data_IF_300293135386
#
_entry.id   IF_300293135386
#
_cell.length_a   1.000
_cell.length_b   1.000
_cell.length_c   1.000
_cell.angle_alpha   90.00
_cell.angle_beta   90.00
_cell.angle_gamma   90.00
#
_symmetry.space_group_name_H-M   'P 1'
#
loop_
_entity.id
_entity.type
_entity.pdbx_description
1 polymer ?
#
# COMPACT_ATOMS: atom_id res chain seq x y z
N UNK A 1 1.15 18.27 27.86
CA UNK A 1 0.00 18.87 26.98
C UNK A 1 -0.56 17.19 27.22
N UNK A 2 -1.75 16.48 27.33
CA UNK A 2 -2.42 15.27 27.68
C UNK A 2 -2.31 15.36 25.66
N UNK A 3 -1.49 14.33 25.20
CA UNK A 3 -2.20 13.51 23.71
C UNK A 3 -3.36 12.89 23.96
N UNK A 4 -4.76 13.11 23.90
CA UNK A 4 -5.74 12.64 23.66
C UNK A 4 -5.69 12.33 22.78
N UNK A 5 -6.14 10.44 22.13
CA UNK A 5 -6.19 10.03 20.80
C UNK A 5 -7.12 9.24 20.81
N UNK A 6 -8.30 10.05 19.76
CA UNK A 6 -9.35 9.26 19.75
C UNK A 6 -9.20 7.59 19.25
N UNK A 7 -9.68 6.64 19.56
CA UNK A 7 -9.59 5.71 18.46
C UNK A 7 -10.64 5.73 17.64
N UNK A 8 -10.18 5.03 16.28
CA UNK A 8 -11.27 4.93 15.39
C UNK A 8 -11.06 3.48 15.36
N UNK A 9 -11.96 3.12 15.08
CA UNK A 9 -12.69 1.72 14.92
C UNK A 9 -12.74 1.42 13.43
N UNK A 10 -12.39 0.54 12.78
CA UNK A 10 -12.44 -0.05 11.66
C UNK A 10 -13.77 -1.28 12.00
N UNK A 11 -14.54 -1.16 10.77
CA UNK A 11 -15.90 -1.72 10.71
C UNK A 11 -15.44 -2.70 9.62
N UNK A 12 -16.94 -4.10 9.06
CA UNK A 12 -17.10 -4.47 7.96
C UNK A 12 -17.40 -3.32 7.08
N UNK A 13 -17.27 -2.84 6.03
CA UNK A 13 -17.97 -2.18 5.04
C UNK A 13 -19.11 -2.78 4.02
N UNK A 14 -20.41 -2.10 4.17
CA UNK A 14 -21.34 -3.14 3.30
C UNK A 14 -21.09 -3.34 1.84
N UNK A 15 -20.85 -1.86 1.38
CA UNK A 15 -20.78 -2.79 -0.15
C UNK A 15 -18.79 -2.23 -0.29
N UNK A 16 -17.65 -3.32 -0.69
CA UNK A 16 -16.83 -3.04 -1.07
C UNK A 16 -16.31 -1.92 -1.97
N UNK A 17 -15.45 -1.21 -1.86
CA UNK A 17 -14.65 -0.53 -2.70
C UNK A 17 -13.74 -1.18 -4.04
N UNK A 18 -14.16 -0.72 -4.70
CA UNK A 18 -13.66 -1.40 -6.11
C UNK A 18 -11.71 -1.12 -5.99
N UNK A 19 -11.08 -2.18 -6.22
CA UNK A 19 -9.60 -2.21 -5.96
C UNK A 19 -8.73 -1.78 -7.31
N UNK A 20 -8.35 -0.83 -6.60
CA UNK A 20 -6.93 -0.03 -7.46
C UNK A 20 -5.50 0.01 -7.19
N UNK A 21 -5.90 -0.93 -6.12
CA UNK A 21 -4.14 -1.49 -5.51
C UNK A 21 -4.45 -3.14 -4.74
N UNK A 22 -3.23 -3.24 -4.78
CA UNK A 22 -3.07 -4.33 -3.46
C UNK A 22 -1.87 -4.09 -2.72
N UNK A 23 -1.85 -4.24 -1.17
CA UNK A 23 -0.85 -4.05 -0.33
C UNK A 23 -0.42 -5.76 0.32
N UNK A 24 0.83 -6.28 0.87
CA UNK A 24 0.97 -7.18 1.74
C UNK A 24 2.28 -6.80 2.52
N UNK A 25 2.42 -7.86 3.24
CA UNK A 25 3.63 -7.67 4.38
C UNK A 25 3.54 -9.14 4.30
N UNK A 26 5.20 -9.55 4.94
CA UNK A 26 5.68 -10.51 5.46
C UNK A 26 5.68 -11.73 4.02
N UNK A 27 5.25 -12.67 4.47
CA UNK A 27 4.96 -13.70 4.12
C UNK A 27 3.95 -13.56 2.61
N UNK A 28 2.54 -12.58 3.22
CA UNK A 28 2.39 -12.40 2.16
C UNK A 28 2.56 -11.48 1.13
N UNK A 29 3.46 -10.51 1.50
CA UNK A 29 4.54 -9.85 0.39
C UNK A 29 5.05 -10.60 -0.79
N UNK A 30 6.06 -11.48 0.15
CA UNK A 30 6.67 -12.69 -0.87
C UNK A 30 6.15 -13.77 -1.97
N UNK A 31 4.82 -13.93 -1.54
CA UNK A 31 3.71 -14.24 -2.18
C UNK A 31 3.28 -13.81 -3.39
N UNK A 32 2.86 -12.26 -2.85
CA UNK A 32 2.83 -11.27 -3.93
C UNK A 32 3.92 -10.87 -4.76
N UNK A 33 4.76 -10.65 -4.61
CA UNK A 33 5.91 -10.94 -5.58
C UNK A 33 6.26 -11.69 -6.22
N UNK A 34 6.27 -13.39 -5.95
CA UNK A 34 6.30 -14.50 -6.38
C UNK A 34 5.03 -14.72 -7.83
N UNK A 35 4.50 -14.26 -7.37
CA UNK A 35 3.10 -13.73 -8.35
C UNK A 35 3.47 -12.69 -9.27
N UNK A 36 3.72 -11.60 -9.25
CA UNK A 36 4.30 -10.63 -10.06
C UNK A 36 5.18 -11.39 -10.80
N UNK A 37 6.14 -11.78 -10.86
CA UNK A 37 7.65 -12.57 -11.40
C UNK A 37 6.96 -13.56 -11.98
N UNK A 38 5.47 -14.52 -12.10
CA UNK A 38 5.18 -15.27 -12.95
C UNK A 38 4.75 -14.56 -14.20
N UNK A 39 4.30 -13.20 -14.08
CA UNK A 39 3.53 -12.64 -15.20
C UNK A 39 4.46 -12.31 -16.12
N UNK A 40 4.08 -12.16 -17.52
CA UNK A 40 4.77 -11.13 -18.59
C UNK A 40 5.21 -9.85 -18.35
N UNK A 41 6.45 -9.14 -19.08
CA UNK A 41 7.08 -7.77 -18.84
C UNK A 41 6.03 -6.80 -19.27
N UNK A 42 4.88 -7.06 -20.48
CA UNK A 42 3.73 -5.91 -20.74
C UNK A 42 2.31 -6.28 -19.59
N UNK A 43 2.26 -6.75 -18.63
CA UNK A 43 1.56 -6.99 -17.41
C UNK A 43 2.04 -6.24 -16.14
N UNK A 44 3.51 -6.65 -16.56
CA UNK A 44 4.04 -5.82 -15.32
C UNK A 44 4.15 -4.26 -15.40
N UNK A 45 4.54 -4.23 -16.39
CA UNK A 45 4.92 -2.78 -17.12
C UNK A 45 3.33 -1.80 -16.63
N UNK A 46 2.32 -2.48 -16.69
CA UNK A 46 1.13 -1.43 -16.28
C UNK A 46 0.81 -1.31 -15.01
N UNK A 47 1.63 -1.89 -14.38
CA UNK A 47 1.47 -2.04 -12.64
C UNK A 47 2.40 -0.71 -11.93
N UNK A 48 1.87 -0.27 -10.95
CA UNK A 48 3.04 0.48 -10.41
C UNK A 48 3.19 -0.01 -8.51
N UNK A 49 4.41 0.53 -8.50
CA UNK A 49 4.63 -0.47 -6.13
C UNK A 49 5.35 0.76 -5.84
N UNK A 50 4.81 0.68 -4.85
CA UNK A 50 5.92 0.54 -3.67
C UNK A 50 6.32 0.04 -2.86
N UNK A 51 7.56 -0.64 -2.60
CA UNK A 51 8.52 -1.46 -1.85
C UNK A 51 8.90 -0.94 -0.89
N UNK A 52 8.54 -1.83 0.38
CA UNK A 52 9.68 -1.36 1.67
C UNK A 52 10.53 -2.53 1.96
N UNK A 53 11.14 -2.30 3.50
CA UNK A 53 12.07 -3.80 3.59
C UNK A 53 10.89 -4.97 3.99
N UNK A 54 9.69 -5.03 4.25
CA UNK A 54 8.35 -6.10 4.29
C UNK A 54 6.79 -6.23 3.57
N UNK A 55 7.03 -4.43 3.09
CA UNK A 55 5.83 -4.06 2.53
C UNK A 55 6.05 -4.43 1.00
N UNK A 56 5.12 -4.74 0.27
CA UNK A 56 5.06 -4.30 -1.10
C UNK A 56 3.38 -4.07 -1.52
N UNK A 57 3.31 -3.12 -2.36
CA UNK A 57 2.01 -2.24 -2.53
C UNK A 57 2.11 -2.20 -4.42
N UNK A 58 1.33 -2.46 -4.52
CA UNK A 58 1.07 -2.31 -6.20
C UNK A 58 -0.30 -2.14 -6.38
N UNK A 59 -0.37 -0.93 -7.66
CA UNK A 59 -1.53 -0.14 -7.90
C UNK A 59 -1.61 -0.34 -9.52
N UNK A 60 -3.07 -0.59 -9.51
CA UNK A 60 -3.10 -0.95 -11.37
C UNK A 60 -4.45 -1.00 -11.54
N UNK A 61 -5.27 -1.20 -11.97
CA UNK A 61 -6.58 -1.56 -12.69
C UNK A 61 -6.87 -3.09 -11.59
N UNK A 62 -8.47 -2.87 -11.50
CA UNK A 62 -8.78 -4.16 -10.60
C UNK A 62 -8.34 -5.77 -11.46
N UNK A 63 -8.65 -5.72 -12.90
CA UNK A 63 -8.35 -7.21 -13.58
C UNK A 63 -6.89 -7.49 -13.76
N UNK A 64 -5.60 -6.63 -13.27
CA UNK A 64 -4.38 -6.57 -13.29
C UNK A 64 -3.98 -6.71 -12.00
N UNK A 65 -4.82 -6.73 -10.86
CA UNK A 65 -4.23 -6.71 -9.63
C UNK A 65 -3.89 -8.19 -9.34
N UNK A 66 -2.83 -9.31 -8.75
CA UNK A 66 -3.15 -10.29 -8.48
C UNK A 66 -3.63 -10.66 -7.21
N UNK A 67 -4.47 -11.78 -6.82
CA UNK A 67 -5.00 -12.63 -6.13
C UNK A 67 -3.66 -12.45 -5.12
N UNK A 68 -3.53 -12.58 -3.73
CA UNK A 68 -2.62 -12.84 -2.58
C UNK A 68 -3.50 -13.04 -0.91
N UNK A 69 -3.44 -14.31 -1.04
CA UNK A 69 -3.43 -14.87 0.47
C UNK A 69 -3.12 -13.48 1.78
N UNK A 70 -3.44 -13.32 2.22
CA UNK A 70 -3.12 -12.11 3.24
C UNK A 70 -2.57 -11.10 2.88
N UNK A 71 -2.82 -9.93 1.54
CA UNK A 71 -3.01 -9.33 0.89
C UNK A 71 -4.31 -8.45 1.57
N UNK A 72 -3.84 -7.31 1.57
CA UNK A 72 -4.94 -6.26 1.49
C UNK A 72 -5.23 -5.44 0.06
N UNK A 73 -6.37 -5.51 -0.08
CA UNK A 73 -7.00 -5.03 -1.59
C UNK A 73 -7.33 -3.19 -1.02
N UNK A 74 -6.66 -2.10 -1.42
CA UNK A 74 -7.24 -1.22 -1.48
C UNK A 74 -7.84 -0.31 -2.79
N UNK A 75 -8.98 0.42 -2.27
CA UNK A 75 -9.73 1.25 -3.28
C UNK A 75 -9.33 2.61 -3.00
N UNK A 76 -10.40 3.51 -3.47
CA UNK A 76 -10.77 4.84 -3.30
C UNK A 76 -11.80 5.25 -3.09
N UNK A 77 -12.35 6.14 -2.04
CA UNK A 77 -13.53 6.36 -1.83
C UNK A 77 -13.65 7.70 -2.52
N UNK A 78 -14.61 8.25 -3.03
CA UNK A 78 -15.15 9.80 -3.86
C UNK A 78 -15.10 10.46 -2.84
N UNK A 79 -15.37 10.08 -1.19
CA UNK A 79 -15.21 11.15 0.00
C UNK A 79 -13.68 11.65 0.67
N UNK A 80 -12.96 10.54 0.19
CA UNK A 80 -11.38 10.83 0.50
C UNK A 80 -10.32 10.37 -0.55
N UNK A 81 -10.41 11.10 -1.61
CA UNK A 81 -9.96 10.98 -3.06
C UNK A 81 -8.30 10.98 -2.71
N UNK A 82 -7.56 11.60 -1.45
CA UNK A 82 -6.00 11.43 -1.33
C UNK A 82 -5.96 10.17 -0.36
N UNK A 83 -6.72 9.22 -0.33
CA UNK A 83 -6.57 7.63 0.47
C UNK A 83 -6.62 6.72 -0.46
N UNK A 84 -6.06 5.64 -0.30
CA UNK A 84 -6.36 4.06 -0.14
C UNK A 84 -6.80 3.68 0.22
N UNK A 85 -7.98 3.08 0.83
CA UNK A 85 -8.39 2.51 1.95
C UNK A 85 -8.48 1.03 2.03
N UNK A 86 -8.75 0.00 2.72
CA UNK A 86 -9.14 -1.28 2.45
C UNK A 86 -10.42 -1.12 1.72
N UNK A 87 -10.54 -2.46 1.28
CA UNK A 87 -11.78 -2.55 0.47
C UNK A 87 -12.54 -2.93 0.67
N UNK A 88 -12.62 -3.53 2.41
CA UNK A 88 -13.45 -4.06 2.95
C UNK A 88 -13.88 -3.80 4.34
N UNK A 89 -13.45 -2.35 4.19
CA UNK A 89 -13.39 -1.83 5.66
C UNK A 89 -13.41 -0.53 5.76
N UNK A 90 -14.18 -0.09 6.76
CA UNK A 90 -14.79 2.01 6.72
C UNK A 90 -14.21 2.11 8.22
N UNK A 91 -14.12 3.08 8.55
CA UNK A 91 -13.68 3.74 9.98
C UNK A 91 -15.25 3.84 10.40
N UNK A 92 -15.03 4.18 11.62
CA UNK A 92 -16.29 4.39 12.49
C UNK A 92 -16.67 6.08 12.61
N UNK A 93 -15.27 6.79 12.04
CA UNK A 93 -15.73 8.24 11.96
C UNK A 93 -15.87 9.12 10.26
N UNK A 94 -16.15 10.10 10.09
CA UNK A 94 -16.72 10.32 8.72
C UNK A 94 -15.26 10.77 7.89
N UNK A 95 -15.12 10.10 6.65
CA UNK A 95 -13.90 9.86 5.84
C UNK A 95 -13.43 11.00 5.55
N UNK A 96 -13.73 12.72 5.36
CA UNK A 96 -13.15 13.66 5.00
C UNK A 96 -12.43 14.23 6.48
N UNK A 97 -12.93 13.80 7.42
CA UNK A 97 -11.94 14.18 8.84
C UNK A 97 -11.17 13.16 9.25
N UNK A 98 -11.51 11.73 8.91
CA UNK A 98 -9.64 10.97 8.61
C UNK A 98 -9.22 11.18 7.77
N UNK A 99 -9.30 11.65 6.10
CA UNK A 99 -8.36 11.96 5.56
C UNK A 99 -7.92 13.74 5.85
N UNK A 100 -8.61 14.45 6.29
CA UNK A 100 -7.65 15.31 6.78
C UNK A 100 -6.59 15.33 8.03
N UNK A 101 -7.01 14.31 9.42
CA UNK A 101 -6.25 13.75 9.88
C UNK A 101 -5.25 13.24 9.36
N UNK A 102 -5.30 12.51 8.50
CA UNK A 102 -4.11 11.43 8.34
C UNK A 102 -3.10 12.26 7.26
N UNK A 103 -3.90 13.24 6.56
CA UNK A 103 -2.78 14.35 5.65
C UNK A 103 -1.67 14.66 6.52
N UNK A 104 -2.61 15.69 7.45
CA UNK A 104 -2.09 16.63 8.71
C UNK A 104 -0.95 15.85 9.30
N UNK A 105 -1.12 14.89 9.29
CA UNK A 105 -0.34 13.92 10.22
C UNK A 105 1.05 13.64 9.06
N UNK A 106 0.73 12.83 7.95
CA UNK A 106 1.68 12.67 7.04
C UNK A 106 2.87 14.02 7.27
N UNK A 107 1.98 14.95 6.36
CA UNK A 107 3.30 15.68 6.58
C UNK A 107 3.88 16.56 7.86
N UNK A 108 3.74 16.22 8.83
CA UNK A 108 4.35 16.14 9.83
C UNK A 108 5.80 14.97 9.92
N UNK A 109 6.12 14.11 9.30
CA UNK A 109 6.75 13.13 8.65
C UNK A 109 7.47 13.63 7.73
N UNK A 110 9.06 13.17 7.18
CA UNK A 110 9.07 13.53 6.07
C UNK A 110 8.87 12.50 5.04
N UNK A 111 8.50 12.70 3.49
CA UNK A 111 8.67 12.13 2.45
C UNK A 111 7.34 10.72 2.40
N UNK A 112 5.99 11.40 3.14
CA UNK A 112 4.88 10.79 3.49
C UNK A 112 4.24 11.61 2.43
N UNK A 113 4.15 11.76 1.43
CA UNK A 113 3.38 13.22 0.43
C UNK A 113 2.05 11.95 0.37
N UNK A 114 0.32 12.53 -0.39
CA UNK A 114 -0.41 11.70 -0.50
C UNK A 114 -0.60 11.60 -1.80
N UNK A 115 -1.19 10.47 -2.55
CA UNK A 115 -2.04 9.79 -1.72
C UNK A 115 -1.18 8.90 -0.62
N UNK A 116 -1.86 7.99 0.02
CA UNK A 116 -1.83 7.45 1.05
C UNK A 116 -2.17 6.34 1.40
N UNK A 117 -1.95 5.56 1.43
CA UNK A 117 -2.50 4.02 1.44
C UNK A 117 -2.33 3.76 3.11
N UNK A 118 -3.47 3.31 3.35
CA UNK A 118 -3.96 3.01 5.21
C UNK A 118 -4.04 1.53 4.83
N UNK A 119 -3.45 0.91 5.92
CA UNK A 119 -2.94 -0.72 6.45
C UNK A 119 -3.21 -0.78 7.49
N UNK A 120 -4.05 -1.55 8.02
CA UNK A 120 -4.28 -1.24 9.19
C UNK A 120 -3.53 -2.56 10.64
N UNK A 121 -3.15 -4.12 10.16
CA UNK A 121 -2.96 -4.42 10.74
C UNK A 121 -1.97 -4.85 10.53
N UNK A 122 -0.29 -4.88 11.32
CA UNK A 122 -0.23 -3.18 12.13
C UNK A 122 -0.56 -2.07 11.17
N UNK A 123 -1.08 -0.58 11.89
CA UNK A 123 -0.95 0.45 11.52
C UNK A 123 -0.21 0.87 10.19
N UNK A 124 -0.01 1.19 9.27
CA UNK A 124 1.05 1.62 8.90
C UNK A 124 0.48 2.87 7.02
N UNK A 125 0.64 4.26 7.22
CA UNK A 125 0.50 5.06 6.32
C UNK A 125 1.92 4.78 5.04
N UNK A 126 1.62 4.38 3.95
CA UNK A 126 2.45 4.40 3.02
C UNK A 126 1.76 5.68 1.63
N UNK A 127 2.95 6.11 1.66
CA UNK A 127 3.04 7.20 0.06
C UNK A 127 2.66 6.37 -0.71
N UNK A 128 1.93 6.42 -1.64
CA UNK A 128 1.77 6.29 -3.35
C UNK A 128 2.52 6.89 -4.33
N UNK A 129 2.60 8.30 -3.66
CA UNK A 129 2.91 9.17 -5.07
C UNK A 129 4.19 8.86 -5.19
N UNK A 130 5.13 8.22 -4.40
CA UNK A 130 6.55 7.54 -4.92
C UNK A 130 6.39 6.08 -5.59
N UNK A 131 5.03 5.80 -6.35
CA UNK A 131 4.75 4.38 -6.93
C UNK A 131 6.01 4.49 -8.06
N UNK A 132 6.51 3.30 -8.54
CA UNK A 132 7.52 3.05 -9.64
C UNK A 132 6.75 2.06 -10.64
N UNK A 133 6.83 2.23 -12.18
CA UNK A 133 6.61 1.37 -13.11
C UNK A 133 7.30 -0.33 -12.60
N UNK A 134 6.32 -1.15 -11.73
CA UNK A 134 6.74 -2.28 -12.01
C UNK A 134 7.66 -3.11 -12.76
N UNK A 135 8.73 -3.48 -12.71
CA UNK A 135 9.67 -4.31 -13.81
C UNK A 135 10.27 -5.71 -13.18
N UNK A 136 10.46 -6.74 -13.58
CA UNK A 136 11.33 -7.37 -13.39
C UNK A 136 12.21 -7.55 -12.35
N UNK A 137 13.01 -6.59 -13.07
CA UNK A 137 14.48 -6.45 -12.13
C UNK A 137 14.07 -5.86 -11.05
N UNK A 138 13.38 -4.90 -10.76
CA UNK A 138 12.66 -4.68 -9.73
C UNK A 138 12.64 -5.23 -8.98
N UNK A 139 11.77 -5.97 -9.21
CA UNK A 139 10.96 -6.93 -8.16
C UNK A 139 12.18 -7.97 -8.17
N UNK A 140 13.46 -8.41 -8.46
CA UNK A 140 14.09 -9.57 -7.92
C UNK A 140 15.04 -8.70 -7.36
N UNK A 141 15.19 -7.27 -7.65
CA UNK A 141 16.42 -6.86 -6.75
C UNK A 141 15.60 -6.45 -5.20
N UNK A 142 14.31 -6.13 -4.86
CA UNK A 142 13.34 -6.04 -3.79
C UNK A 142 13.15 -7.43 -3.28
N UNK A 143 12.76 -8.77 -3.82
CA UNK A 143 13.03 -10.04 -3.14
C UNK A 143 14.58 -10.36 -2.84
N UNK A 144 15.78 -10.10 -3.68
CA UNK A 144 17.32 -10.59 -3.22
C UNK A 144 17.38 -9.44 -2.52
N UNK A 145 17.57 -8.56 -1.95
CA UNK A 145 17.95 -7.19 -1.49
C UNK A 145 17.58 -7.38 0.17
N UNK A 146 16.70 -8.52 0.41
CA UNK A 146 16.24 -9.30 1.17
C UNK A 146 17.32 -10.46 1.84
N UNK A 147 17.71 -11.26 0.68
CA UNK A 147 18.41 -12.25 1.23
C UNK A 147 20.03 -12.08 1.01
N UNK A 148 20.23 -10.69 1.10
CA UNK A 148 22.03 -10.32 1.33
C UNK A 148 22.09 -9.10 1.86
N UNK A 149 22.56 -8.13 2.65
CA UNK A 149 22.70 -7.19 3.22
C UNK A 149 23.76 -6.78 2.50
N UNK A 150 23.50 -6.23 1.56
CA UNK A 150 24.52 -5.29 0.47
C UNK A 150 25.11 -3.98 1.53
N UNK A 151 26.40 -4.65 2.14
CA UNK A 151 27.33 -3.51 2.69
C UNK A 151 28.40 -3.24 1.36
N UNK A 152 27.63 -1.31 1.27
CA UNK A 152 27.86 -0.94 1.06
C UNK A 152 28.61 -0.79 -0.86
N UNK A 153 28.05 -0.10 -1.93
CA UNK A 153 28.57 0.66 -2.86
C UNK A 153 28.43 2.14 -2.82
N UNK A 154 28.67 3.13 -1.91
CA UNK A 154 29.04 4.38 -2.66
C UNK A 154 30.09 3.97 -4.11
N UNK A 155 29.79 5.06 -5.23
CA UNK A 155 30.60 4.95 -5.87
C UNK A 155 30.18 6.01 -7.27
#
# INVERSE_FOLDING_TARGET
>A
MSTESIPILWRPRPEPLDPVGVAARGRAARALGERLLARDDEALARLHGVAGEDLLLVLGEAPELPWADGATYLGRDPLAPSLLLPTTREPSVPLPLLERALITRALRVPNVPPPLAVLLDPPLLASTLAAWPVTRVRLLMWSGARLGGWIGLEG
#
